data_IF_581431220968
#
_entry.id   IF_581431220968
#
_cell.length_a   1.000
_cell.length_b   1.000
_cell.length_c   1.000
_cell.angle_alpha   90.00
_cell.angle_beta   90.00
_cell.angle_gamma   90.00
#
_symmetry.space_group_name_H-M   'P 1'
#
loop_
_entity.id
_entity.type
_entity.pdbx_description
1 polymer ?
#
# COMPACT_ATOMS: atom_id res chain seq x y z
N UNK A 1 -53.24 -27.79 13.61
CA UNK A 1 -52.27 -27.95 12.98
C UNK A 1 -51.43 -26.59 12.49
N UNK A 2 -50.40 -25.83 13.49
CA UNK A 2 -49.89 -24.64 13.00
C UNK A 2 -49.00 -24.50 14.03
N UNK A 3 -47.58 -25.22 13.86
CA UNK A 3 -46.06 -24.79 14.30
C UNK A 3 -45.22 -25.13 13.99
N UNK A 4 -44.73 -25.24 12.51
CA UNK A 4 -43.73 -25.23 11.90
C UNK A 4 -43.05 -24.20 11.09
N UNK A 5 -42.94 -22.79 11.62
CA UNK A 5 -42.12 -21.72 10.88
C UNK A 5 -41.45 -21.26 12.01
N UNK A 6 -41.55 -21.77 12.97
CA UNK A 6 -41.23 -20.91 14.26
C UNK A 6 -39.06 -21.70 14.51
N UNK A 7 -38.61 -22.59 13.34
CA UNK A 7 -37.51 -23.27 13.08
C UNK A 7 -36.34 -22.93 12.16
N UNK A 8 -36.62 -21.50 11.87
CA UNK A 8 -35.73 -20.49 10.92
C UNK A 8 -34.79 -19.88 11.75
N UNK A 9 -35.14 -19.61 12.42
CA UNK A 9 -33.88 -18.38 13.31
C UNK A 9 -33.53 -18.31 14.38
N UNK A 10 -32.67 -19.87 14.33
CA UNK A 10 -32.11 -20.45 15.51
C UNK A 10 -30.38 -20.95 15.34
N UNK A 11 -29.81 -19.61 15.56
CA UNK A 11 -28.37 -19.88 15.49
C UNK A 11 -27.16 -19.70 14.70
N UNK A 12 -27.05 -18.29 14.44
CA UNK A 12 -26.21 -17.60 14.00
C UNK A 12 -24.74 -18.59 13.88
N UNK A 13 -24.31 -19.44 13.84
CA UNK A 13 -23.33 -20.00 14.15
C UNK A 13 -21.91 -18.92 13.59
N UNK A 14 -21.02 -18.91 15.01
CA UNK A 14 -20.59 -17.18 14.73
C UNK A 14 -19.59 -17.74 13.02
N UNK A 15 -20.38 -17.16 12.44
CA UNK A 15 -19.30 -17.28 10.51
C UNK A 15 -17.56 -16.60 10.49
N UNK A 16 -17.15 -16.27 11.89
CA UNK A 16 -15.53 -16.10 11.97
C UNK A 16 -15.44 -17.88 12.26
N UNK A 17 -15.90 -18.48 13.38
CA UNK A 17 -15.59 -19.70 13.91
C UNK A 17 -15.66 -20.40 12.80
N UNK A 18 -16.92 -20.94 12.05
CA UNK A 18 -16.96 -21.47 10.90
C UNK A 18 -15.60 -21.20 9.58
N UNK A 19 -15.77 -19.90 9.07
CA UNK A 19 -14.67 -19.78 8.29
C UNK A 19 -13.25 -19.75 8.80
N UNK A 20 -12.79 -19.80 10.26
CA UNK A 20 -11.92 -20.75 10.82
C UNK A 20 -11.90 -22.14 10.51
N UNK A 21 -12.86 -22.51 10.75
CA UNK A 21 -12.63 -24.33 10.79
C UNK A 21 -12.78 -24.67 9.57
N UNK A 22 -13.04 -24.05 8.30
CA UNK A 22 -13.00 -24.69 7.08
C UNK A 22 -11.82 -24.20 6.66
N UNK A 23 -10.64 -23.02 7.13
CA UNK A 23 -9.58 -23.01 6.76
C UNK A 23 -8.37 -23.61 7.22
N UNK A 24 -8.20 -24.49 8.65
CA UNK A 24 -8.06 -25.47 9.04
C UNK A 24 -8.38 -26.77 8.66
N UNK A 25 -9.53 -26.68 8.34
CA UNK A 25 -9.93 -28.59 7.18
C UNK A 25 -9.10 -28.23 5.86
N UNK A 26 -8.94 -27.24 5.23
CA UNK A 26 -8.76 -26.85 4.03
C UNK A 26 -7.08 -27.63 3.59
N UNK A 27 -6.18 -27.05 5.24
CA UNK A 27 -4.82 -26.72 5.10
C UNK A 27 -4.45 -27.77 5.76
N UNK A 28 -5.52 -28.72 6.46
CA UNK A 28 -5.04 -30.22 6.57
C UNK A 28 -5.55 -31.17 5.42
N UNK A 29 -6.15 -31.13 4.87
CA UNK A 29 -6.57 -31.71 3.26
C UNK A 29 -5.01 -31.00 2.55
N UNK A 30 -4.73 -30.05 2.37
CA UNK A 30 -3.63 -29.65 1.62
C UNK A 30 -2.25 -30.84 1.90
N UNK A 31 -2.22 -30.67 3.29
CA UNK A 31 -0.83 -31.63 3.82
C UNK A 31 -1.25 -33.03 3.12
N UNK A 32 -2.21 -33.16 2.85
CA UNK A 32 -2.51 -34.66 2.28
C UNK A 32 -2.39 -35.14 0.90
N UNK A 33 -3.03 -33.96 0.32
CA UNK A 33 -2.36 -34.06 -1.07
C UNK A 33 -0.65 -33.85 -1.38
N UNK A 34 0.23 -33.17 -0.60
CA UNK A 34 1.45 -32.74 -0.68
C UNK A 34 2.10 -34.59 -0.28
N UNK A 35 1.34 -34.99 0.79
CA UNK A 35 2.22 -36.43 0.74
C UNK A 35 1.36 -37.67 0.14
N UNK A 36 0.35 -37.84 -0.62
CA UNK A 36 0.03 -37.99 -1.76
C UNK A 36 1.10 -38.22 -3.36
N UNK A 37 1.27 -36.71 -3.04
CA UNK A 37 1.77 -36.44 -4.57
C UNK A 37 3.61 -36.80 -4.01
N UNK A 38 4.17 -36.79 -2.95
CA UNK A 38 5.61 -37.29 -2.77
C UNK A 38 5.59 -38.98 -2.55
N UNK A 39 4.17 -39.41 -2.34
CA UNK A 39 4.01 -41.21 -2.61
C UNK A 39 3.99 -41.13 -4.17
N UNK A 40 3.11 -40.63 -4.47
CA UNK A 40 3.47 -40.93 -6.11
C UNK A 40 4.34 -40.87 -7.24
N UNK A 41 5.10 -39.66 -6.89
CA UNK A 41 6.33 -39.21 -6.99
C UNK A 41 7.46 -40.89 -6.63
N UNK A 42 7.65 -41.69 -5.65
CA UNK A 42 8.45 -41.98 -5.23
C UNK A 42 7.56 -43.94 -6.22
N UNK A 43 6.66 -43.92 -6.60
CA UNK A 43 6.01 -44.65 -7.37
C UNK A 43 6.39 -44.50 -8.77
N UNK A 44 6.51 -43.34 -9.11
CA UNK A 44 6.88 -43.07 -10.77
C UNK A 44 8.02 -43.50 -10.59
N UNK A 45 9.28 -43.17 -9.66
CA UNK A 45 10.73 -43.64 -10.00
C UNK A 45 11.03 -45.48 -9.48
N UNK A 46 10.35 -45.82 -9.11
CA UNK A 46 9.88 -46.79 -8.68
C UNK A 46 9.49 -47.57 -10.27
N UNK A 47 8.20 -47.64 -10.64
CA UNK A 47 8.23 -47.71 -12.06
C UNK A 47 9.20 -47.48 -13.19
N UNK A 48 10.04 -46.54 -13.56
CA UNK A 48 10.81 -45.87 -13.98
C UNK A 48 12.05 -46.95 -13.96
N UNK A 49 12.57 -47.10 -12.86
CA UNK A 49 13.90 -48.44 -12.10
C UNK A 49 13.07 -49.44 -12.65
N UNK A 50 12.10 -49.70 -12.70
CA UNK A 50 11.67 -51.06 -13.75
C UNK A 50 11.65 -51.22 -14.91
N UNK A 51 11.17 -50.89 -15.33
CA UNK A 51 11.16 -50.35 -17.03
C UNK A 51 12.34 -50.42 -17.76
N UNK A 52 13.37 -49.25 -17.02
CA UNK A 52 15.23 -49.34 -17.28
C UNK A 52 15.33 -50.93 -17.21
N UNK A 53 15.28 -51.75 -15.82
CA UNK A 53 16.24 -52.34 -15.81
C UNK A 53 15.16 -54.00 -16.55
N UNK A 54 14.13 -53.89 -17.20
CA UNK A 54 13.47 -54.84 -18.19
C UNK A 54 13.68 -54.70 -19.61
N UNK A 55 14.18 -53.19 -19.65
CA UNK A 55 13.91 -52.45 -21.31
C UNK A 55 14.56 -53.46 -22.28
N UNK A 56 15.70 -54.36 -22.12
CA UNK A 56 16.24 -55.28 -23.12
C UNK A 56 15.65 -56.80 -23.05
N UNK A 57 15.79 -56.87 -21.41
CA UNK A 57 15.16 -58.46 -21.07
C UNK A 57 14.20 -59.03 -20.94
N UNK A 58 12.85 -57.93 -20.78
CA UNK A 58 11.76 -58.65 -20.81
C UNK A 58 10.96 -57.17 -21.23
N UNK A 59 10.82 -57.00 -22.29
CA UNK A 59 9.57 -55.76 -23.47
C UNK A 59 8.53 -55.62 -22.37
N UNK A 60 8.19 -56.89 -22.17
CA UNK A 60 6.38 -56.81 -22.27
C UNK A 60 5.95 -56.03 -20.20
N UNK A 61 7.64 -57.01 -19.28
CA UNK A 61 7.43 -55.97 -18.26
C UNK A 61 7.61 -54.79 -17.68
N UNK A 62 8.49 -54.40 -19.08
CA UNK A 62 8.69 -53.17 -19.11
C UNK A 62 7.81 -52.13 -19.75
N UNK A 63 6.81 -52.73 -20.50
CA UNK A 63 5.58 -52.02 -20.89
C UNK A 63 5.00 -51.76 -20.02
N UNK A 64 4.45 -52.67 -19.01
CA UNK A 64 3.43 -52.48 -18.29
C UNK A 64 4.05 -51.37 -16.90
N UNK A 65 5.34 -51.82 -16.73
CA UNK A 65 6.00 -50.75 -15.56
C UNK A 65 5.89 -49.43 -16.08
N UNK A 66 5.65 -49.17 -17.65
CA UNK A 66 5.44 -47.50 -18.24
C UNK A 66 4.18 -47.10 -18.36
N UNK A 67 3.44 -48.42 -18.06
CA UNK A 67 1.44 -48.09 -18.21
C UNK A 67 1.20 -47.44 -16.91
N UNK A 68 2.06 -48.28 -15.54
CA UNK A 68 1.85 -47.95 -14.03
C UNK A 68 2.30 -46.72 -13.84
N UNK A 69 3.79 -46.35 -14.45
CA UNK A 69 3.95 -44.63 -14.69
C UNK A 69 3.09 -43.72 -14.83
N UNK A 70 2.62 -44.37 -16.36
CA UNK A 70 1.90 -43.22 -16.86
C UNK A 70 0.40 -43.04 -15.97
N UNK A 71 0.04 -43.79 -15.58
CA UNK A 71 -1.55 -43.61 -14.28
C UNK A 71 -0.93 -43.14 -13.17
N UNK A 72 0.27 -43.22 -12.35
CA UNK A 72 0.73 -42.48 -11.48
C UNK A 72 1.26 -41.10 -11.83
N UNK A 73 1.25 -40.53 -12.81
CA UNK A 73 1.73 -39.28 -13.50
C UNK A 73 0.22 -38.56 -13.92
N UNK A 74 -0.56 -39.39 -14.58
CA UNK A 74 -2.06 -38.79 -14.59
C UNK A 74 -2.39 -38.60 -12.92
N UNK A 75 -2.29 -39.20 -12.41
CA UNK A 75 -3.03 -39.11 -10.70
C UNK A 75 -2.20 -38.07 -9.98
N UNK A 76 -0.90 -37.52 -10.25
CA UNK A 76 -0.25 -36.72 -9.88
C UNK A 76 -0.81 -35.24 -10.13
N UNK A 77 -0.87 -35.28 -12.17
CA UNK A 77 -1.24 -33.80 -12.42
C UNK A 77 -3.01 -33.59 -11.78
N UNK A 78 -3.59 -34.51 -11.87
CA UNK A 78 -4.84 -34.62 -11.07
C UNK A 78 -4.57 -33.78 -9.65
N UNK A 79 -3.97 -34.11 -8.81
CA UNK A 79 -3.78 -33.53 -7.85
C UNK A 79 -3.03 -32.25 -7.65
N UNK A 80 -2.27 -32.03 -8.41
CA UNK A 80 -1.89 -30.67 -8.76
C UNK A 80 -2.86 -29.35 -8.86
N UNK A 81 -3.91 -29.81 -10.21
CA UNK A 81 -4.82 -29.42 -9.88
C UNK A 81 -6.08 -28.94 -8.94
N UNK A 82 -5.50 -30.19 -8.10
CA UNK A 82 -6.69 -30.05 -6.87
C UNK A 82 -6.38 -28.92 -5.55
N UNK A 83 -4.88 -29.02 -5.60
CA UNK A 83 -4.28 -28.51 -4.62
C UNK A 83 -4.55 -27.10 -4.89
N UNK A 84 -4.00 -26.67 -6.26
CA UNK A 84 -4.15 -25.50 -6.93
C UNK A 84 -5.45 -24.22 -6.23
N UNK A 85 -6.51 -25.36 -6.61
CA UNK A 85 -8.21 -25.04 -6.35
C UNK A 85 -8.29 -25.12 -5.00
N UNK A 86 -7.54 -26.02 -4.13
CA UNK A 86 -7.75 -25.81 -2.60
C UNK A 86 -6.79 -24.59 -2.23
N UNK A 87 -5.63 -23.93 -2.49
CA UNK A 87 -4.95 -22.98 -2.15
C UNK A 87 -5.69 -21.79 -2.37
N UNK A 88 -6.34 -21.93 -3.21
CA UNK A 88 -7.31 -20.37 -4.33
C UNK A 88 -8.79 -20.45 -3.05
N UNK A 89 -8.94 -21.47 -2.62
CA UNK A 89 -10.33 -21.49 -1.69
C UNK A 89 -9.82 -20.72 -0.27
N UNK A 90 -8.50 -21.75 0.32
CA UNK A 90 -7.94 -20.64 1.40
C UNK A 90 -7.60 -19.30 1.48
N UNK A 91 -7.18 -18.80 0.37
CA UNK A 91 -6.68 -17.18 0.18
C UNK A 91 -7.92 -16.89 0.23
N UNK A 92 -8.74 -17.21 -0.53
CA UNK A 92 -10.09 -16.77 -1.07
C UNK A 92 -10.92 -16.21 0.59
N UNK A 93 -11.14 -17.23 1.60
CA UNK A 93 -11.74 -17.39 3.24
C UNK A 93 -10.71 -16.36 3.99
N UNK A 94 -9.37 -16.48 3.75
CA UNK A 94 -8.58 -15.28 4.53
C UNK A 94 -9.21 -14.19 3.83
N UNK A 95 -8.84 -13.48 2.82
CA UNK A 95 -9.58 -12.10 2.36
C UNK A 95 -11.14 -11.91 2.48
N UNK A 96 -12.03 -12.66 2.52
CA UNK A 96 -13.22 -12.58 3.19
C UNK A 96 -13.17 -12.63 4.69
N UNK A 97 -12.27 -12.84 5.23
CA UNK A 97 -12.38 -12.96 6.98
C UNK A 97 -11.52 -11.27 7.04
N UNK A 98 -10.81 -10.85 6.05
CA UNK A 98 -9.95 -9.44 6.41
C UNK A 98 -11.10 -8.81 5.87
N UNK A 99 -11.76 -8.80 4.97
CA UNK A 99 -12.50 -7.76 4.34
C UNK A 99 -13.94 -7.43 5.65
N UNK A 100 -14.27 -8.57 6.31
CA UNK A 100 -15.49 -8.74 7.21
C UNK A 100 -14.81 -8.10 8.48
N UNK A 101 -13.46 -7.88 9.00
CA UNK A 101 -13.32 -7.16 9.80
C UNK A 101 -12.81 -5.66 9.29
N UNK A 102 -12.71 -5.39 8.36
CA UNK A 102 -12.46 -4.07 7.66
C UNK A 102 -13.85 -3.59 8.01
N UNK A 103 -14.74 -4.24 7.07
CA UNK A 103 -16.09 -3.72 7.28
C UNK A 103 -16.51 -3.36 8.85
N UNK A 104 -16.18 -4.40 10.06
CA UNK A 104 -16.86 -4.29 11.29
C UNK A 104 -15.57 -3.18 11.80
N UNK A 105 -14.43 -2.58 11.36
CA UNK A 105 -14.01 -1.58 11.79
C UNK A 105 -14.32 -0.09 11.16
N UNK A 106 -14.72 -0.23 10.04
CA UNK A 106 -15.44 0.82 9.29
C UNK A 106 -16.93 1.30 9.92
N UNK A 107 -17.71 0.34 10.62
CA UNK A 107 -19.13 0.59 10.86
C UNK A 107 -19.08 1.12 12.26
N UNK A 108 -18.08 0.58 12.85
CA UNK A 108 -17.68 1.21 14.31
C UNK A 108 -17.28 2.84 14.42
N UNK A 109 -16.37 3.16 13.58
CA UNK A 109 -15.63 4.47 12.77
C UNK A 109 -16.80 4.95 12.36
N UNK A 110 -18.58 4.68 11.99
CA UNK A 110 -19.16 5.39 11.24
C UNK A 110 -20.10 5.83 12.62
N UNK A 111 -20.34 4.49 13.24
CA UNK A 111 -21.22 5.08 14.48
C UNK A 111 -20.70 6.13 15.53
N UNK A 112 -19.28 6.18 15.54
CA UNK A 112 -18.28 7.66 16.31
C UNK A 112 -18.59 8.78 15.75
N UNK A 113 -18.72 8.42 14.25
CA UNK A 113 -18.86 10.19 13.46
C UNK A 113 -20.06 10.26 13.37
N UNK A 114 -21.18 9.22 13.75
CA UNK A 114 -22.23 9.65 13.78
C UNK A 114 -22.97 10.33 15.03
N UNK A 115 -21.97 9.60 16.23
CA UNK A 115 -22.02 10.54 17.84
C UNK A 115 -21.69 12.22 17.58
N UNK A 116 -20.35 12.12 17.04
CA UNK A 116 -19.97 13.96 17.19
C UNK A 116 -20.75 14.05 16.24
N UNK A 117 -21.24 14.10 15.01
CA UNK A 117 -21.82 14.23 14.48
C UNK A 117 -23.49 14.80 14.72
N UNK A 118 -23.89 13.84 15.50
CA UNK A 118 -25.35 13.88 16.12
C UNK A 118 -25.35 14.94 17.05
N UNK A 119 -24.55 15.25 17.97
CA UNK A 119 -24.03 16.22 19.03
C UNK A 119 -23.82 17.33 18.41
N UNK A 120 -23.88 17.26 17.30
CA UNK A 120 -23.68 19.18 16.35
C UNK A 120 -24.81 18.64 15.16
N UNK A 121 -25.88 19.05 15.89
CA UNK A 121 -26.92 19.08 15.20
C UNK A 121 -26.74 20.48 14.10
N UNK A 122 -27.40 20.46 13.34
CA UNK A 122 -27.83 21.86 12.39
C UNK A 122 -28.04 23.57 13.46
N UNK A 123 -29.39 22.69 13.79
CA UNK A 123 -29.87 23.81 14.88
C UNK A 123 -28.94 24.30 15.95
N UNK A 124 -27.98 23.54 16.12
CA UNK A 124 -27.02 23.92 17.14
C UNK A 124 -25.89 24.98 16.90
N UNK A 125 -25.45 24.10 15.81
CA UNK A 125 -24.66 24.86 14.71
C UNK A 125 -24.92 26.82 14.78
N UNK A 126 -26.25 26.80 14.52
CA UNK A 126 -26.63 28.25 14.43
C UNK A 126 -27.11 28.53 15.44
N UNK A 127 -27.46 28.25 16.47
CA UNK A 127 -27.28 29.08 17.55
C UNK A 127 -25.92 29.33 18.37
N UNK A 128 -25.35 28.74 17.82
CA UNK A 128 -23.47 28.60 18.20
C UNK A 128 -22.85 30.27 17.40
N UNK A 129 -23.57 30.13 16.32
CA UNK A 129 -22.93 31.24 15.57
C UNK A 129 -23.61 32.51 15.57
N UNK A 130 -25.13 32.41 16.17
CA UNK A 130 -26.08 33.61 16.71
C UNK A 130 -25.58 34.15 17.92
N UNK A 131 -25.03 33.23 18.87
CA UNK A 131 -24.05 34.06 20.18
C UNK A 131 -23.30 34.10 19.88
N UNK A 132 -22.07 33.80 19.07
CA UNK A 132 -20.65 34.48 18.50
C UNK A 132 -21.01 35.82 17.85
N UNK A 133 -21.88 36.16 16.68
CA UNK A 133 -22.65 37.52 16.30
C UNK A 133 -22.65 38.52 17.20
N UNK A 134 -23.73 37.64 18.58
CA UNK A 134 -24.05 38.50 19.48
C UNK A 134 -23.26 39.27 20.41
N UNK A 135 -22.13 38.35 20.18
CA UNK A 135 -20.85 38.37 20.94
C UNK A 135 -19.81 39.46 20.45
N UNK A 136 -19.71 39.37 19.17
CA UNK A 136 -19.28 40.41 18.38
C UNK A 136 -19.81 41.48 18.42
N UNK A 137 -21.21 41.61 18.59
CA UNK A 137 -22.01 42.99 18.63
C UNK A 137 -21.60 43.51 19.90
N UNK A 138 -22.01 42.74 21.03
CA UNK A 138 -21.24 43.29 22.48
C UNK A 138 -19.68 44.11 22.56
N UNK A 139 -18.95 42.76 21.72
CA UNK A 139 -17.60 43.34 22.00
C UNK A 139 -17.11 44.69 21.21
N UNK A 140 -18.12 45.04 20.03
CA UNK A 140 -18.23 45.99 18.81
C UNK A 140 -18.83 46.92 20.16
N UNK A 141 -19.89 47.16 20.51
CA UNK A 141 -20.47 47.75 21.68
C UNK A 141 -19.70 48.69 22.88
N UNK A 142 -19.16 47.83 23.36
CA UNK A 142 -18.17 47.92 24.19
C UNK A 142 -16.87 48.63 23.41
N UNK A 143 -16.17 48.12 22.45
CA UNK A 143 -15.33 49.20 21.49
C UNK A 143 -15.67 50.56 21.61
N UNK A 144 -16.96 50.50 21.00
CA UNK A 144 -17.30 52.12 20.58
C UNK A 144 -17.54 52.71 22.39
N UNK A 145 -18.23 52.32 22.80
CA UNK A 145 -18.55 52.89 24.56
C UNK A 145 -17.21 53.24 24.85
N UNK A 146 -16.23 52.49 24.49
CA UNK A 146 -14.61 52.48 25.39
C UNK A 146 -14.03 53.86 25.28
N UNK A 147 -14.11 53.80 23.11
CA UNK A 147 -13.31 53.97 22.35
C UNK A 147 -13.52 55.92 22.27
N UNK A 148 -15.33 56.15 22.71
CA UNK A 148 -16.39 57.24 22.54
C UNK A 148 -16.26 57.63 23.93
N UNK A 149 -15.84 57.79 25.06
CA UNK A 149 -16.02 59.17 26.18
C UNK A 149 -15.03 60.06 25.93
N UNK A 150 -13.78 59.73 25.36
CA UNK A 150 -13.31 60.76 25.06
C UNK A 150 -12.81 61.41 23.48
N UNK A 151 -13.12 60.86 22.64
CA UNK A 151 -13.15 61.50 21.29
C UNK A 151 -14.00 62.66 20.51
N UNK A 152 -14.82 63.21 21.49
CA UNK A 152 -15.43 64.44 21.22
C UNK A 152 -14.47 65.69 20.72
N UNK A 153 -13.40 65.66 20.67
CA UNK A 153 -12.74 66.99 20.74
C UNK A 153 -11.05 66.66 20.16
N UNK A 154 -10.36 65.65 19.35
CA UNK A 154 -9.33 65.36 18.89
C UNK A 154 -9.03 64.83 17.54
N UNK A 155 -9.33 66.04 17.01
CA UNK A 155 -8.91 65.86 15.19
C UNK A 155 -7.27 66.17 15.08
N UNK A 156 -6.89 64.76 14.99
CA UNK A 156 -5.55 65.25 14.38
C UNK A 156 -5.69 65.30 12.73
N UNK A 157 -4.49 65.94 12.53
CA UNK A 157 -4.10 66.50 11.46
C UNK A 157 -3.92 65.47 10.21
N UNK A 158 -5.08 64.87 9.37
CA UNK A 158 -4.57 63.70 8.69
C UNK A 158 -3.09 64.11 7.83
N UNK A 159 -3.10 65.31 7.42
CA UNK A 159 -2.20 65.65 6.67
C UNK A 159 -0.39 65.44 7.27
N UNK A 160 -0.33 65.53 8.80
CA UNK A 160 1.02 65.50 9.03
C UNK A 160 1.13 64.15 9.20
N UNK A 161 0.35 63.30 9.89
CA UNK A 161 0.24 61.75 9.79
C UNK A 161 0.84 61.40 8.47
N UNK A 162 0.21 61.96 7.32
CA UNK A 162 0.70 61.68 6.06
C UNK A 162 2.10 61.89 5.63
N UNK A 163 2.81 62.62 6.03
CA UNK A 163 3.96 63.04 6.40
C UNK A 163 4.75 62.01 6.63
N UNK A 164 4.47 62.15 8.28
CA UNK A 164 5.13 60.96 9.17
C UNK A 164 5.12 59.26 8.82
N UNK A 165 4.28 59.43 7.70
CA UNK A 165 4.38 58.09 7.52
C UNK A 165 5.33 58.00 5.95
N UNK A 166 4.66 58.51 5.31
CA UNK A 166 5.83 58.98 4.51
C UNK A 166 7.53 59.16 4.53
N UNK A 167 7.65 59.98 5.18
CA UNK A 167 8.97 59.62 6.30
C UNK A 167 9.39 58.19 6.77
N UNK A 168 8.76 57.41 7.02
CA UNK A 168 8.84 56.30 7.63
C UNK A 168 8.82 55.00 6.49
N UNK A 169 8.24 55.16 5.66
CA UNK A 169 8.49 54.54 4.20
C UNK A 169 9.55 54.89 3.65
N UNK A 170 10.05 55.75 3.42
CA UNK A 170 11.72 56.44 3.06
C UNK A 170 12.62 55.90 4.07
N UNK A 171 12.74 55.92 4.94
CA UNK A 171 13.76 55.40 5.98
C UNK A 171 13.54 53.74 5.75
N UNK A 172 12.81 53.09 5.67
CA UNK A 172 12.40 51.80 5.45
C UNK A 172 13.18 51.18 4.20
N UNK A 173 12.87 51.89 2.94
CA UNK A 173 13.24 51.58 1.82
C UNK A 173 14.87 51.50 1.01
N UNK A 174 15.66 52.94 2.04
CA UNK A 174 17.09 52.96 2.05
C UNK A 174 17.89 51.88 2.83
N UNK A 175 16.88 51.17 4.08
CA UNK A 175 17.36 50.52 4.80
C UNK A 175 17.61 48.79 3.87
N UNK A 176 16.81 48.82 3.48
CA UNK A 176 16.32 47.37 2.13
C UNK A 176 17.58 47.57 1.08
N UNK A 177 17.36 48.71 0.70
CA UNK A 177 18.64 49.03 -0.74
C UNK A 177 20.14 48.75 0.05
N UNK A 178 20.27 49.63 1.24
CA UNK A 178 21.85 49.10 1.78
C UNK A 178 21.71 47.71 1.74
N UNK A 179 21.08 47.01 2.11
CA UNK A 179 21.70 45.36 2.19
C UNK A 179 21.39 44.27 0.92
N UNK A 180 21.08 45.20 -0.25
CA UNK A 180 21.55 44.74 -1.38
C UNK A 180 22.74 44.81 -2.55
N UNK A 181 23.97 45.59 -1.75
CA UNK A 181 25.27 46.07 -2.24
C UNK A 181 26.01 44.93 -2.36
N UNK A 182 25.83 43.71 -2.02
CA UNK A 182 26.69 42.73 -1.58
C UNK A 182 26.51 41.48 -2.33
N UNK A 183 26.64 41.58 -3.52
CA UNK A 183 26.56 40.51 -4.62
C UNK A 183 28.22 39.80 -5.19
N UNK A 184 28.81 38.96 -4.88
CA UNK A 184 29.72 38.99 -5.51
C UNK A 184 30.30 38.07 -6.63
N UNK A 185 31.48 39.12 -7.57
CA UNK A 185 31.14 38.53 -9.14
C UNK A 185 31.96 37.62 -9.22
N UNK A 186 31.75 36.18 -9.70
CA UNK A 186 32.38 35.35 -9.87
C UNK A 186 32.69 34.50 -11.26
N UNK A 187 34.09 34.25 -11.50
CA UNK A 187 34.51 33.89 -12.98
C UNK A 187 34.65 32.73 -12.64
N UNK A 188 35.00 31.56 -13.26
CA UNK A 188 35.10 30.36 -13.07
C UNK A 188 36.57 30.26 -13.51
N UNK A 189 37.42 29.97 -12.79
CA UNK A 189 39.30 29.56 -12.60
C UNK A 189 39.23 28.07 -12.07
N UNK A 190 40.12 27.37 -12.61
CA UNK A 190 41.05 26.60 -11.91
C UNK A 190 40.61 25.25 -11.83
N UNK A 191 41.49 24.14 -12.67
CA UNK A 191 41.62 23.01 -12.91
C UNK A 191 41.94 21.99 -11.89
N UNK A 192 41.54 21.35 -11.02
CA UNK A 192 42.55 20.20 -10.32
C UNK A 192 43.34 18.92 -11.05
N UNK A 193 44.06 19.15 -11.13
CA UNK A 193 45.05 17.89 -11.68
C UNK A 193 44.62 16.75 -10.77
N UNK A 194 44.49 15.80 -11.80
CA UNK A 194 44.77 14.14 -11.27
C UNK A 194 45.18 13.08 -12.43
N UNK A 195 46.24 12.54 -11.49
CA UNK A 195 47.24 12.49 -13.26
C UNK A 195 46.93 10.74 -13.58
N UNK A 196 47.11 10.47 -14.69
CA UNK A 196 47.21 9.68 -15.67
C UNK A 196 47.79 8.39 -15.35
N UNK A 197 47.02 7.44 -15.19
CA UNK A 197 47.39 5.98 -15.09
C UNK A 197 46.13 5.01 -15.63
N UNK A 198 46.82 4.45 -16.97
CA UNK A 198 46.06 2.90 -17.54
C UNK A 198 44.84 3.14 -18.20
N UNK A 199 44.79 3.88 -19.89
CA UNK A 199 43.30 3.46 -20.47
C UNK A 199 43.88 2.54 -21.57
N UNK A 200 45.01 2.02 -21.55
CA UNK A 200 45.32 0.79 -22.94
C UNK A 200 44.77 -1.10 -22.59
N UNK A 201 44.65 -1.16 -21.40
CA UNK A 201 44.38 -2.76 -21.47
C UNK A 201 42.72 -2.96 -21.02
N UNK A 202 41.43 -2.19 -21.49
CA UNK A 202 40.47 -2.86 -21.34
C UNK A 202 40.04 -2.46 -23.22
N UNK A 203 40.32 -1.65 -23.73
CA UNK A 203 40.05 -2.00 -25.49
C UNK A 203 40.17 -3.41 -25.74
N UNK A 204 41.62 -3.65 -25.50
CA UNK A 204 42.20 -5.30 -25.96
C UNK A 204 41.31 -6.19 -25.21
N UNK A 205 40.58 -6.38 -24.82
CA UNK A 205 40.03 -7.97 -24.00
C UNK A 205 38.64 -7.53 -24.41
N UNK A 206 37.78 -6.44 -24.91
CA UNK A 206 36.73 -6.51 -25.94
C UNK A 206 36.68 -6.99 -26.94
N UNK A 207 37.69 -6.45 -27.38
CA UNK A 207 37.85 -7.04 -29.02
C UNK A 207 38.35 -8.60 -29.39
N UNK A 208 38.85 -9.29 -28.16
CA UNK A 208 39.12 -10.69 -28.00
C UNK A 208 37.51 -11.37 -27.73
N UNK A 209 36.94 -10.77 -27.24
CA UNK A 209 35.66 -11.44 -26.86
C UNK A 209 34.71 -11.18 -28.11
N UNK A 210 34.99 -9.88 -28.58
CA UNK A 210 34.02 -10.04 -30.16
C UNK A 210 34.29 -11.40 -31.15
N UNK A 211 35.61 -11.54 -31.25
CA UNK A 211 35.92 -12.52 -31.86
C UNK A 211 36.05 -13.49 -31.75
N UNK A 212 35.80 -14.22 -30.26
CA UNK A 212 35.33 -15.17 -30.10
C UNK A 212 34.02 -15.26 -30.56
N UNK A 213 32.98 -14.59 -29.93
CA UNK A 213 31.40 -14.15 -30.53
C UNK A 213 31.53 -14.80 -32.17
N UNK A 214 31.97 -14.28 -33.08
CA UNK A 214 31.85 -14.48 -34.07
C UNK A 214 32.37 -15.68 -34.79
N UNK A 215 33.36 -16.47 -34.37
CA UNK A 215 33.96 -17.77 -34.42
C UNK A 215 32.86 -18.62 -34.01
N UNK A 216 32.41 -18.66 -32.71
CA UNK A 216 31.48 -19.36 -32.71
C UNK A 216 29.81 -19.34 -33.40
N UNK A 217 29.25 -18.44 -34.29
CA UNK A 217 28.46 -18.04 -34.67
C UNK A 217 29.13 -18.73 -37.00
N UNK A 218 30.18 -18.99 -36.78
CA UNK A 218 30.43 -19.53 -38.37
C UNK A 218 30.62 -20.82 -38.09
N UNK A 219 30.15 -21.77 -37.00
CA UNK A 219 30.36 -23.46 -37.76
C UNK A 219 29.17 -23.40 -36.85
#
# INVERSE_FOLDING_TARGET
>A
MMASLMSYFGGRKDTKQAAREAIVGLRQQLQLIEKKEEYLQKKIEEETRKAKANAVTNKNLAKQALIRKRAHEQELDKLAGSRLQLESQVNTLESANLNAETMTAMKKGADVLKTIHGNMTMDKVDATMAAIEEQRAIANEISEAISNPMNAGLDYDEEELKQELAELEQDQLNERLMEADHVPVHAPSGATRVEEAHRTAVEDDEDAQLRELQASLAM
#
